data_IF_615764246736
#
_entry.id   IF_615764246736
#
_cell.length_a   1.000
_cell.length_b   1.000
_cell.length_c   1.000
_cell.angle_alpha   90.00
_cell.angle_beta   90.00
_cell.angle_gamma   90.00
#
_symmetry.space_group_name_H-M   'P 1'
#
loop_
_entity.id
_entity.type
_entity.pdbx_description
1 polymer ?
#
# COMPACT_ATOMS: atom_id res chain seq x y z
N UNK A 1 18.34 -26.93 -1.61
CA UNK A 1 17.76 -25.86 -2.65
C UNK A 1 16.21 -25.62 -2.79
N UNK A 2 15.30 -26.91 -2.85
CA UNK A 2 13.81 -26.46 -3.21
C UNK A 2 13.49 -26.64 -1.14
N UNK A 3 13.87 -26.50 -0.62
CA UNK A 3 13.43 -27.07 0.87
C UNK A 3 13.62 -25.50 1.22
N UNK A 4 14.10 -24.68 1.22
CA UNK A 4 14.11 -22.80 1.62
C UNK A 4 13.14 -22.19 0.69
N UNK A 5 12.57 -22.32 -0.13
CA UNK A 5 11.76 -22.13 -0.82
C UNK A 5 10.53 -22.09 -0.25
N UNK A 6 10.26 -23.03 0.19
CA UNK A 6 8.96 -23.80 0.73
C UNK A 6 8.29 -22.99 2.02
N UNK A 7 9.54 -22.72 2.49
CA UNK A 7 9.50 -22.21 4.05
C UNK A 7 8.63 -20.63 4.43
N UNK A 8 9.51 -20.05 2.99
CA UNK A 8 8.72 -18.21 2.75
C UNK A 8 7.71 -18.39 2.66
N UNK A 9 7.10 -19.41 1.41
CA UNK A 9 5.85 -18.98 0.72
C UNK A 9 4.65 -19.22 2.36
N UNK A 10 4.93 -19.47 3.35
CA UNK A 10 3.71 -19.82 4.62
C UNK A 10 3.94 -18.43 5.14
N UNK A 11 5.32 -17.65 5.28
CA UNK A 11 5.23 -16.12 5.65
C UNK A 11 4.47 -15.25 4.76
N UNK A 12 4.40 -15.42 3.74
CA UNK A 12 3.87 -14.38 2.90
C UNK A 12 1.97 -14.67 2.75
N UNK A 13 1.28 -13.45 3.38
CA UNK A 13 -0.10 -13.58 3.77
C UNK A 13 -1.04 -14.07 2.54
N UNK A 14 -0.56 -14.41 1.35
CA UNK A 14 -1.54 -14.12 0.50
C UNK A 14 -1.98 -15.55 0.03
N UNK A 15 -1.78 -16.50 1.24
CA UNK A 15 -2.51 -17.69 0.81
C UNK A 15 -3.84 -17.68 2.16
N UNK A 16 -3.83 -16.91 2.49
CA UNK A 16 -5.38 -16.36 3.88
C UNK A 16 -6.36 -16.28 3.40
N UNK A 17 -6.46 -15.23 2.83
CA UNK A 17 -8.07 -15.20 1.82
C UNK A 17 -8.21 -15.44 0.00
N UNK A 18 -7.14 -16.23 -0.48
CA UNK A 18 -7.30 -16.85 -1.57
C UNK A 18 -8.67 -17.41 -2.23
N UNK A 19 -9.66 -16.45 -2.78
CA UNK A 19 -10.75 -16.93 -3.26
C UNK A 19 -11.00 -17.82 -4.56
N UNK A 20 -10.92 -18.81 -4.39
CA UNK A 20 -10.89 -19.98 -4.91
C UNK A 20 -11.80 -19.98 -6.39
N UNK A 21 -12.02 -18.87 -6.39
CA UNK A 21 -13.75 -18.36 -7.98
C UNK A 21 -12.78 -18.10 -8.75
N UNK A 22 -13.22 -18.74 -9.92
CA UNK A 22 -12.41 -18.25 -11.18
C UNK A 22 -13.33 -17.21 -11.95
N UNK A 23 -12.69 -15.52 -11.56
CA UNK A 23 -12.86 -14.50 -11.44
C UNK A 23 -12.89 -14.09 -13.10
N UNK A 24 -14.47 -14.02 -14.29
CA UNK A 24 -14.35 -13.43 -15.38
C UNK A 24 -14.03 -12.18 -15.43
N UNK A 25 -13.39 -12.32 -16.78
CA UNK A 25 -12.34 -10.82 -16.62
C UNK A 25 -13.80 -9.31 -16.62
N UNK A 26 -14.92 -9.29 -16.49
CA UNK A 26 -15.65 -8.21 -16.40
C UNK A 26 -15.81 -7.77 -14.58
N UNK A 27 -15.46 -8.97 -14.33
CA UNK A 27 -15.53 -8.53 -12.85
C UNK A 27 -14.37 -7.84 -12.42
N UNK A 28 -13.13 -7.72 -12.83
CA UNK A 28 -12.04 -6.59 -12.93
C UNK A 28 -12.57 -5.36 -12.79
N UNK A 29 -14.03 -5.23 -13.49
CA UNK A 29 -14.16 -3.81 -13.87
C UNK A 29 -14.39 -3.23 -12.95
N UNK A 30 -15.18 -3.96 -11.89
CA UNK A 30 -15.67 -3.14 -10.60
C UNK A 30 -14.41 -2.73 -9.78
N UNK A 31 -13.36 -3.34 -10.06
CA UNK A 31 -12.13 -2.93 -9.35
C UNK A 31 -11.62 -1.54 -9.90
N UNK A 32 -11.92 -1.64 -11.41
CA UNK A 32 -11.36 -0.33 -12.00
C UNK A 32 -12.04 0.80 -11.63
N UNK A 33 -13.70 0.56 -11.73
CA UNK A 33 -14.42 1.69 -10.95
C UNK A 33 -14.02 2.63 -9.83
N UNK A 34 -13.87 1.21 -8.77
CA UNK A 34 -13.20 2.15 -7.68
C UNK A 34 -12.01 2.70 -7.56
N UNK A 35 -11.27 2.53 -8.33
CA UNK A 35 -10.27 3.03 -8.39
C UNK A 35 -9.95 4.64 -9.46
N UNK A 36 -10.57 4.89 -9.80
CA UNK A 36 -11.03 5.92 -10.83
C UNK A 36 -11.74 6.69 -9.86
N UNK A 37 -12.69 6.45 -9.08
CA UNK A 37 -13.69 7.00 -8.25
C UNK A 37 -12.74 8.20 -7.20
N UNK A 38 -11.61 6.81 -6.34
CA UNK A 38 -10.82 6.90 -5.37
C UNK A 38 -9.46 7.55 -5.95
N UNK A 39 -8.99 7.46 -7.31
CA UNK A 39 -8.09 8.31 -7.96
C UNK A 39 -8.62 10.01 -8.35
N UNK A 40 -9.74 10.14 -8.37
CA UNK A 40 -10.76 11.35 -8.68
C UNK A 40 -10.86 12.09 -6.95
N UNK A 41 -11.13 11.69 -6.14
CA UNK A 41 -11.01 11.87 -4.91
C UNK A 41 -9.96 12.59 -4.16
N UNK A 42 -8.83 11.74 -4.67
CA UNK A 42 -7.07 12.14 -4.17
C UNK A 42 -6.66 13.31 -4.84
N UNK A 43 -7.10 13.50 -6.25
CA UNK A 43 -7.06 14.72 -7.39
C UNK A 43 -7.73 15.82 -6.43
N UNK A 44 -9.00 15.84 -6.46
CA UNK A 44 -9.69 16.89 -5.84
C UNK A 44 -9.67 17.32 -4.37
N UNK A 45 -8.96 16.37 -3.51
CA UNK A 45 -8.23 16.57 -2.19
C UNK A 45 -7.08 17.45 -2.12
N UNK A 46 -6.34 17.67 -3.51
CA UNK A 46 -4.93 18.70 -3.59
C UNK A 46 -3.71 17.52 -2.70
N UNK A 47 -4.23 16.38 -2.56
CA UNK A 47 -3.13 15.35 -1.86
C UNK A 47 -2.10 15.31 -2.89
N UNK A 48 -1.95 15.39 -4.09
CA UNK A 48 -1.17 15.01 -4.84
C UNK A 48 -0.20 16.38 -5.14
N UNK A 49 0.03 17.17 -5.00
CA UNK A 49 0.88 18.30 -4.76
C UNK A 49 1.76 18.18 -3.40
N UNK A 50 3.00 18.09 -4.57
CA UNK A 50 4.77 17.85 -4.00
C UNK A 50 4.77 19.20 -2.14
N UNK A 51 4.18 19.91 -3.03
CA UNK A 51 4.57 21.35 -1.80
C UNK A 51 3.81 20.84 -0.45
N UNK A 52 2.16 20.48 -0.78
CA UNK A 52 1.76 19.84 0.64
C UNK A 52 1.99 19.20 1.25
N UNK A 53 2.87 17.91 0.72
CA UNK A 53 3.42 16.86 1.42
C UNK A 53 4.92 17.77 2.04
N UNK A 54 6.04 18.17 1.77
CA UNK A 54 6.78 18.81 2.24
C UNK A 54 6.47 20.13 3.42
N UNK A 55 5.44 20.65 2.88
CA UNK A 55 4.55 22.05 4.38
C UNK A 55 3.45 20.35 5.10
N UNK A 56 3.79 19.69 5.29
CA UNK A 56 3.05 18.72 6.37
C UNK A 56 4.68 18.48 6.88
N UNK A 57 5.92 17.89 6.67
CA UNK A 57 7.40 18.07 7.66
C UNK A 57 7.60 19.18 8.11
N UNK A 58 7.22 20.43 7.68
CA UNK A 58 7.52 21.55 8.23
C UNK A 58 6.25 22.35 8.93
N UNK A 59 5.49 21.25 8.99
CA UNK A 59 4.34 21.04 10.47
C UNK A 59 3.16 22.44 10.43
N UNK A 60 3.25 22.51 9.24
CA UNK A 60 2.28 24.36 8.35
C UNK A 60 0.73 24.15 8.55
N UNK A 61 0.83 22.88 7.77
CA UNK A 61 -0.70 22.13 7.26
C UNK A 61 -1.48 21.04 8.06
N UNK A 62 -2.45 21.62 9.17
CA UNK A 62 -3.27 21.09 9.71
C UNK A 62 -4.16 20.09 8.85
N UNK A 63 -4.68 20.42 7.65
CA UNK A 63 -5.37 19.67 6.85
C UNK A 63 -4.80 18.19 6.07
N UNK A 64 -3.27 17.68 5.80
CA UNK A 64 -3.03 16.89 5.51
C UNK A 64 -3.19 16.02 6.63
N UNK A 65 -2.79 16.02 7.78
CA UNK A 65 -3.08 15.54 9.14
C UNK A 65 -3.85 15.12 9.48
N UNK A 66 -5.06 15.99 9.51
CA UNK A 66 -6.42 15.44 9.25
C UNK A 66 -6.71 14.56 8.37
N UNK A 67 -6.26 14.81 7.25
CA UNK A 67 -6.41 13.39 6.11
C UNK A 67 -6.06 12.24 6.74
N UNK A 68 -4.43 12.11 7.02
CA UNK A 68 -4.27 10.80 7.38
C UNK A 68 -4.91 10.04 8.41
N UNK A 69 -4.92 11.31 9.36
CA UNK A 69 -5.54 10.63 10.68
C UNK A 69 -7.03 10.23 10.99
N UNK A 70 -7.87 10.53 9.79
CA UNK A 70 -9.17 10.31 9.08
C UNK A 70 -9.13 8.77 8.78
N UNK A 71 -8.50 8.66 7.59
CA UNK A 71 -8.28 7.81 7.19
C UNK A 71 -7.56 6.21 7.60
N UNK A 72 -6.78 6.53 8.95
CA UNK A 72 -6.33 5.78 9.98
C UNK A 72 -7.72 4.81 10.75
N UNK A 73 -8.05 5.90 11.28
CA UNK A 73 -9.39 6.21 11.87
C UNK A 73 -10.64 4.95 11.42
N UNK A 74 -10.65 5.57 10.38
CA UNK A 74 -11.38 4.78 9.45
C UNK A 74 -11.61 3.17 9.25
N UNK A 75 -9.94 3.26 8.76
CA UNK A 75 -9.64 1.77 8.66
C UNK A 75 -9.44 1.15 9.82
N UNK A 76 -8.99 1.32 10.85
CA UNK A 76 -9.09 0.66 12.34
C UNK A 76 -10.53 0.28 12.92
N UNK A 77 -11.58 1.53 12.69
CA UNK A 77 -13.11 0.81 13.01
C UNK A 77 -13.22 -0.52 11.92
N UNK A 78 -13.23 0.42 10.51
CA UNK A 78 -13.66 -0.50 9.34
C UNK A 78 -12.90 -1.96 9.90
N UNK A 79 -11.86 -2.08 10.01
CA UNK A 79 -11.15 -3.78 10.47
C UNK A 79 -11.59 -4.25 11.57
N UNK A 80 -11.85 -3.32 12.96
CA UNK A 80 -12.78 -3.68 13.91
C UNK A 80 -14.35 -4.64 13.85
N UNK A 81 -15.20 -3.70 12.91
CA UNK A 81 -15.80 -3.87 12.77
C UNK A 81 -16.23 -5.58 12.31
N UNK A 82 -15.43 -5.44 10.92
CA UNK A 82 -15.33 -6.82 10.14
C UNK A 82 -14.42 -8.28 10.83
N UNK A 83 -13.79 -7.66 11.96
CA UNK A 83 -13.93 -8.77 13.03
C UNK A 83 -14.66 -9.06 14.29
N UNK A 84 -15.36 -7.95 14.25
CA UNK A 84 -16.90 -8.29 15.58
C UNK A 84 -18.04 -8.98 14.49
N UNK A 85 -18.38 -8.41 13.25
CA UNK A 85 -19.14 -8.61 12.94
C UNK A 85 -19.55 -9.85 12.29
N UNK A 86 -17.71 -10.51 11.71
CA UNK A 86 -17.75 -11.63 11.10
C UNK A 86 -18.09 -11.43 9.85
N UNK A 87 -17.30 -10.24 9.26
CA UNK A 87 -18.14 -9.92 7.86
C UNK A 87 -17.32 -10.34 6.83
N UNK A 88 -18.54 -11.75 5.94
CA UNK A 88 -17.96 -12.31 5.08
C UNK A 88 -17.99 -11.75 3.79
N UNK A 89 -16.45 -11.66 2.81
CA UNK A 89 -16.23 -11.02 1.43
C UNK A 89 -17.39 -11.17 0.96
N UNK A 90 -16.91 -10.75 -0.48
CA UNK A 90 -18.27 -10.50 -1.46
C UNK A 90 -18.71 -11.94 -2.11
N UNK A 91 -17.77 -12.50 -1.61
CA UNK A 91 -17.78 -14.31 -2.29
C UNK A 91 -18.25 -14.97 -1.09
N UNK A 92 -18.72 -14.54 0.27
CA UNK A 92 -19.42 -15.85 1.03
C UNK A 92 -18.15 -16.40 2.07
N UNK A 93 -16.69 -15.79 1.63
CA UNK A 93 -15.31 -16.11 2.24
C UNK A 93 -15.22 -15.42 3.76
N UNK A 94 -15.15 -15.76 5.00
CA UNK A 94 -14.45 -15.74 6.04
C UNK A 94 -12.73 -14.66 6.23
N UNK A 95 -13.28 -13.15 6.15
CA UNK A 95 -12.30 -12.47 6.34
C UNK A 95 -10.80 -12.46 7.44
N UNK A 96 -9.89 -13.83 7.19
CA UNK A 96 -9.02 -14.05 8.29
C UNK A 96 -7.86 -13.22 7.99
N UNK A 97 -8.07 -12.23 9.08
CA UNK A 97 -6.24 -11.42 9.07
C UNK A 97 -5.59 -11.98 9.78
N UNK A 98 -4.54 -12.57 9.23
CA UNK A 98 -3.42 -13.28 9.90
C UNK A 98 -2.25 -11.98 10.18
N UNK A 99 -2.09 -12.86 11.58
CA UNK A 99 -0.85 -11.85 11.77
C UNK A 99 0.36 -11.48 11.46
N UNK A 100 0.31 -10.52 11.25
CA UNK A 100 1.99 -9.77 10.55
C UNK A 100 3.13 -10.27 11.87
N UNK A 101 3.80 -10.93 11.28
CA UNK A 101 5.12 -11.33 12.39
C UNK A 101 6.15 -10.38 12.57
N UNK A 102 6.04 -9.38 13.55
CA UNK A 102 7.28 -8.60 13.47
C UNK A 102 8.89 -8.82 13.34
N UNK A 103 9.66 -8.37 12.80
CA UNK A 103 10.75 -9.19 12.20
C UNK A 103 11.82 -7.52 11.98
N UNK A 104 12.86 -7.75 12.59
CA UNK A 104 14.14 -6.72 12.67
C UNK A 104 14.36 -6.21 11.12
N UNK A 105 13.91 -6.83 9.85
CA UNK A 105 13.71 -5.74 8.70
C UNK A 105 12.70 -4.68 8.45
N UNK A 106 11.64 -5.07 9.04
CA UNK A 106 10.90 -3.81 8.96
C UNK A 106 11.04 -3.01 9.57
N UNK A 107 11.64 -2.79 10.52
CA UNK A 107 12.54 -1.44 11.30
C UNK A 107 13.55 -0.82 10.17
N UNK A 108 14.54 -1.30 9.91
CA UNK A 108 15.16 -1.11 8.75
C UNK A 108 14.64 -0.53 7.35
N UNK A 109 13.69 -1.16 7.14
CA UNK A 109 13.04 -1.09 5.69
C UNK A 109 11.73 0.15 5.75
N UNK A 110 11.43 0.19 6.87
CA UNK A 110 10.13 1.13 7.37
C UNK A 110 11.27 2.89 7.63
N UNK A 111 12.56 2.47 8.14
CA UNK A 111 13.32 3.68 8.24
C UNK A 111 13.38 4.05 6.12
N UNK A 112 14.06 3.33 5.91
CA UNK A 112 14.45 3.65 4.47
C UNK A 112 13.61 4.15 3.61
N UNK A 113 12.22 3.50 3.31
CA UNK A 113 10.78 4.09 3.53
C UNK A 113 10.47 5.09 3.42
N UNK A 114 10.43 5.53 4.52
CA UNK A 114 10.22 6.68 4.90
C UNK A 114 11.46 8.05 4.68
N UNK A 115 12.80 7.78 4.61
CA UNK A 115 13.71 8.42 4.16
C UNK A 115 13.24 8.91 3.51
N UNK A 116 13.39 7.54 1.83
CA UNK A 116 12.96 7.69 0.56
C UNK A 116 11.76 8.51 0.58
N UNK A 117 10.97 8.25 1.44
CA UNK A 117 9.36 9.23 1.12
C UNK A 117 9.77 10.91 1.20
N UNK A 118 10.57 11.20 2.34
CA UNK A 118 10.56 12.46 3.06
C UNK A 118 11.78 13.04 1.55
N UNK A 119 12.25 12.46 1.01
CA UNK A 119 13.60 13.27 -0.21
C UNK A 119 12.63 13.05 -1.41
N UNK A 120 11.98 12.60 -1.89
CA UNK A 120 11.04 12.24 -3.03
C UNK A 120 9.91 13.18 -2.66
N UNK A 121 9.08 13.30 -1.86
CA UNK A 121 8.07 13.90 -0.92
C UNK A 121 6.68 13.14 -1.80
N UNK A 122 6.86 11.79 -2.56
CA UNK A 122 6.03 11.72 -2.93
C UNK A 122 5.81 9.55 -2.29
N UNK A 123 4.17 9.50 -2.50
CA UNK A 123 3.72 8.53 -1.85
C UNK A 123 3.08 7.92 -2.99
N UNK A 124 3.15 6.14 -2.82
CA UNK A 124 2.31 5.46 -3.20
C UNK A 124 0.80 5.77 -4.18
N UNK A 125 0.12 6.09 -3.22
CA UNK A 125 -1.01 6.93 -3.87
C UNK A 125 -0.85 7.91 -4.85
N UNK A 126 -0.30 9.03 -4.05
CA UNK A 126 -0.17 10.59 -5.38
C UNK A 126 0.97 9.72 -6.57
N UNK A 127 1.88 8.98 -6.19
CA UNK A 127 2.97 8.33 -7.58
C UNK A 127 1.99 8.03 -8.70
N UNK A 128 0.90 6.88 -8.77
CA UNK A 128 0.43 6.66 -9.96
C UNK A 128 -0.74 8.05 -10.52
N UNK A 129 -1.14 9.25 -9.60
CA UNK A 129 -2.10 10.51 -9.98
C UNK A 129 -1.29 11.58 -10.68
N UNK A 130 -0.06 11.39 -9.88
CA UNK A 130 0.73 12.63 -10.55
C UNK A 130 1.28 12.08 -11.95
N UNK A 131 1.41 10.66 -12.49
CA UNK A 131 1.14 10.32 -13.42
C UNK A 131 0.35 10.02 -14.32
N UNK A 132 -1.15 10.55 -13.68
CA UNK A 132 -2.01 10.67 -14.62
C UNK A 132 -1.78 11.93 -15.35
N UNK A 133 -1.68 12.65 -14.48
CA UNK A 133 -1.89 14.60 -14.30
C UNK A 133 -0.41 14.55 -15.18
N UNK A 134 0.51 13.84 -16.21
CA UNK A 134 1.40 14.34 -17.31
C UNK A 134 3.10 14.55 -16.41
N UNK A 135 3.05 14.53 -14.96
CA UNK A 135 4.16 14.65 -14.07
C UNK A 135 5.21 13.94 -14.53
N UNK A 136 6.08 13.75 -15.80
CA UNK A 136 6.78 13.02 -16.27
C UNK A 136 8.30 12.70 -15.23
N UNK A 137 8.66 13.93 -14.20
CA UNK A 137 9.72 13.25 -13.42
C UNK A 137 9.47 12.21 -12.49
N UNK A 138 7.87 11.76 -12.30
CA UNK A 138 7.40 10.68 -10.99
C UNK A 138 7.84 9.41 -11.35
N UNK A 139 7.63 9.46 -13.24
CA UNK A 139 8.12 8.29 -13.63
C UNK A 139 9.63 7.77 -13.24
N UNK A 140 10.38 8.83 -13.22
CA UNK A 140 11.71 8.44 -12.70
C UNK A 140 11.81 7.44 -11.48
N UNK A 141 11.35 8.23 -10.45
CA UNK A 141 11.05 7.88 -9.11
C UNK A 141 10.23 6.55 -8.88
N UNK A 142 9.32 6.43 -9.70
CA UNK A 142 8.52 4.96 -10.01
C UNK A 142 9.69 4.07 -10.01
N UNK A 143 10.23 3.99 -11.40
CA UNK A 143 10.99 3.35 -11.91
C UNK A 143 11.88 2.72 -10.50
N UNK A 144 12.35 3.95 -10.15
CA UNK A 144 13.78 3.79 -9.10
C UNK A 144 12.96 3.09 -7.89
N UNK A 145 11.26 2.98 -7.47
CA UNK A 145 10.78 2.04 -6.47
C UNK A 145 10.50 0.68 -6.96
N UNK A 146 10.51 0.48 -8.55
CA UNK A 146 10.35 -1.03 -9.04
C UNK A 146 11.81 -1.70 -8.83
N UNK A 147 12.55 -0.64 -9.28
CA UNK A 147 14.27 -1.58 -9.08
C UNK A 147 14.18 -1.67 -7.80
N UNK A 148 13.91 -0.96 -7.00
CA UNK A 148 14.58 -1.03 -5.07
C UNK A 148 13.68 -2.55 -4.58
N UNK A 149 12.49 -2.38 -5.25
CA UNK A 149 11.32 -3.79 -4.63
C UNK A 149 12.05 -4.79 -5.81
N UNK A 150 12.47 -4.54 -6.69
CA UNK A 150 13.19 -5.94 -7.53
C UNK A 150 14.77 -6.28 -6.51
N UNK A 151 15.39 -5.59 -6.54
CA UNK A 151 16.75 -5.55 -5.55
C UNK A 151 16.32 -6.26 -4.18
N UNK A 152 15.37 -5.32 -3.57
CA UNK A 152 15.23 -6.15 -2.40
C UNK A 152 14.66 -7.61 -2.35
N UNK A 153 14.05 -8.04 -3.16
CA UNK A 153 13.02 -9.11 -3.48
C UNK A 153 14.59 -10.13 -4.07
N UNK A 154 14.96 -9.98 -4.70
CA UNK A 154 16.56 -11.05 -4.91
C UNK A 154 17.30 -10.99 -3.73
N UNK A 155 17.64 -9.70 -3.06
CA UNK A 155 18.21 -10.05 -1.43
C UNK A 155 17.65 -10.86 -0.88
N UNK A 156 16.06 -10.64 -0.35
CA UNK A 156 15.56 -11.14 0.56
C UNK A 156 15.78 -12.22 1.33
N UNK A 157 16.18 -13.19 0.63
CA UNK A 157 16.95 -14.92 1.03
C UNK A 157 18.14 -14.18 1.68
N UNK A 158 18.82 -13.50 1.44
CA UNK A 158 20.21 -13.51 2.15
C UNK A 158 20.49 -12.08 3.29
N UNK A 159 19.19 -11.32 3.87
CA UNK A 159 19.22 -10.74 4.70
C UNK A 159 18.74 -11.33 6.34
N UNK A 160 18.83 -10.84 7.34
CA UNK A 160 18.36 -11.66 8.93
C UNK A 160 17.18 -10.73 9.19
N UNK A 161 16.18 -11.37 8.90
CA UNK A 161 14.77 -11.46 9.36
C UNK A 161 14.85 -11.37 11.12
#
# INVERSE_FOLDING_TARGET
MIKETEDIRHQDTICVNESELKHNWYQNLKYLIVGIIFEIVFVKAEVISWFRIQEMFRLQSFHMYGVIGTAILTGMISVWLIKKFNIKTIHGEPIKIAPKKFNKGQIYGGLIFGFGWAITGACPGPLFAQIGTGALAVIVTLASAILGTWVYGYFREKLPH
#
